data_IF_382914495735
#
_entry.id   IF_382914495735
#
_cell.length_a   1.000
_cell.length_b   1.000
_cell.length_c   1.000
_cell.angle_alpha   90.00
_cell.angle_beta   90.00
_cell.angle_gamma   90.00
#
_symmetry.space_group_name_H-M   'P 1'
#
loop_
_entity.id
_entity.type
_entity.pdbx_description
1 polymer ?
#
# COMPACT_ATOMS: atom_id res chain seq x y z
N UNK A 1 4.31 12.59 -33.91
CA UNK A 1 3.31 11.33 -34.28
C UNK A 1 2.69 10.44 -32.74
N UNK A 2 1.65 10.43 -32.92
CA UNK A 2 1.64 9.58 -31.97
C UNK A 2 1.96 8.48 -31.61
N UNK A 3 2.92 8.09 -30.45
CA UNK A 3 3.64 6.64 -30.38
C UNK A 3 2.46 5.78 -29.68
N UNK A 4 2.05 4.95 -30.66
CA UNK A 4 1.16 4.06 -29.95
C UNK A 4 1.46 3.03 -28.88
N UNK A 5 1.08 3.29 -27.86
CA UNK A 5 0.97 2.77 -26.35
C UNK A 5 0.66 1.08 -26.63
N UNK A 6 2.03 0.52 -26.71
CA UNK A 6 2.03 -0.90 -26.75
C UNK A 6 1.77 -1.63 -25.55
N UNK A 7 1.23 -1.04 -24.35
CA UNK A 7 1.38 -2.11 -22.77
C UNK A 7 -0.22 -2.55 -22.47
N UNK A 8 -0.39 -4.10 -22.66
CA UNK A 8 -2.12 -4.39 -23.00
C UNK A 8 -2.53 -4.17 -21.76
N UNK A 9 -2.55 -3.65 -20.66
CA UNK A 9 -3.11 -3.58 -19.46
C UNK A 9 -3.93 -2.21 -18.97
N UNK A 10 -4.41 -1.49 -20.32
CA UNK A 10 -4.93 0.44 -19.96
C UNK A 10 -5.79 0.28 -21.31
N UNK A 11 -6.51 1.35 -20.95
CA UNK A 11 -7.52 1.91 -21.88
C UNK A 11 -7.06 3.02 -21.87
N UNK A 12 -6.34 4.08 -21.97
CA UNK A 12 -5.75 5.44 -21.90
C UNK A 12 -4.57 5.55 -22.19
N UNK A 13 -3.79 6.54 -21.77
CA UNK A 13 -2.19 6.67 -21.79
C UNK A 13 -1.15 6.24 -20.82
N UNK A 14 -1.94 5.71 -20.09
CA UNK A 14 -1.17 5.11 -18.97
C UNK A 14 -0.15 4.10 -19.88
N UNK A 15 0.88 3.42 -19.05
CA UNK A 15 2.04 2.35 -19.60
C UNK A 15 2.39 2.12 -18.52
N UNK A 16 0.99 1.33 -17.28
CA UNK A 16 1.35 0.63 -16.34
C UNK A 16 -0.13 0.40 -16.20
N UNK A 17 -0.21 -1.15 -14.98
CA UNK A 17 -1.54 -1.83 -14.54
C UNK A 17 -2.27 -1.34 -13.52
N UNK A 18 -2.84 -0.02 -14.18
CA UNK A 18 -3.91 0.67 -12.88
C UNK A 18 -4.79 0.05 -12.04
N UNK A 19 -4.65 -0.06 -10.88
CA UNK A 19 -5.85 -0.65 -10.13
C UNK A 19 -7.25 0.00 -10.78
N UNK A 20 -7.30 1.07 -11.08
CA UNK A 20 -8.54 1.78 -11.81
C UNK A 20 -8.92 1.10 -12.86
N UNK A 21 -7.84 0.41 -14.03
CA UNK A 21 -7.91 -1.04 -15.07
C UNK A 21 -8.56 -1.65 -14.77
N UNK A 22 -8.24 -2.64 -13.79
CA UNK A 22 -8.04 -3.88 -13.12
C UNK A 22 -9.59 -3.46 -12.13
N UNK A 23 -9.87 -2.60 -11.92
CA UNK A 23 -11.56 -2.66 -11.08
C UNK A 23 -12.71 -2.44 -12.51
N UNK A 24 -12.31 -1.16 -13.31
CA UNK A 24 -13.16 -1.12 -14.60
C UNK A 24 -13.61 -2.65 -15.24
N UNK A 25 -12.59 -3.54 -15.77
CA UNK A 25 -12.68 -4.61 -16.07
C UNK A 25 -13.31 -5.57 -15.58
N UNK A 26 -13.22 -5.80 -14.20
CA UNK A 26 -13.54 -6.84 -13.44
C UNK A 26 -15.55 -6.36 -12.59
N UNK A 27 -15.97 -5.09 -13.06
CA UNK A 27 -17.01 -5.07 -12.21
C UNK A 27 -17.90 -3.66 -13.16
N UNK A 28 -17.55 -3.37 -14.02
CA UNK A 28 -18.07 -2.72 -15.58
C UNK A 28 -18.51 -1.68 -15.03
N UNK A 29 -18.23 -1.07 -13.95
CA UNK A 29 -18.39 -0.04 -13.07
C UNK A 29 -17.65 1.05 -12.31
N UNK A 30 -17.46 2.45 -11.41
CA UNK A 30 -16.54 2.83 -10.61
C UNK A 30 -16.65 1.92 -9.25
N UNK A 31 -15.71 1.54 -8.57
CA UNK A 31 -15.56 1.21 -7.32
C UNK A 31 -14.34 2.02 -6.34
N UNK A 32 -14.78 2.31 -5.15
CA UNK A 32 -13.66 3.13 -4.57
C UNK A 32 -13.48 2.56 -2.84
N UNK A 33 -12.94 2.26 -2.71
CA UNK A 33 -12.08 2.31 -1.62
C UNK A 33 -12.53 3.58 -0.54
N UNK A 34 -13.26 2.70 0.77
CA UNK A 34 -13.94 3.80 1.81
C UNK A 34 -12.50 3.22 2.98
N UNK A 35 -12.08 4.39 3.46
CA UNK A 35 -11.06 3.72 4.40
C UNK A 35 -11.76 4.07 6.04
N UNK A 36 -11.20 3.12 7.00
CA UNK A 36 -11.95 3.08 8.29
C UNK A 36 -11.07 2.15 9.22
N UNK A 37 -10.63 2.54 10.42
CA UNK A 37 -9.89 2.01 11.16
C UNK A 37 -10.20 1.35 12.14
N UNK A 38 -9.60 -0.25 12.02
CA UNK A 38 -10.43 -1.17 12.78
C UNK A 38 -9.93 -1.57 14.39
N UNK A 39 -9.22 -0.27 14.81
CA UNK A 39 -9.20 -0.29 15.69
C UNK A 39 -7.95 -1.04 16.77
N UNK A 40 -7.04 -1.24 15.56
CA UNK A 40 -6.09 -2.34 16.13
C UNK A 40 -4.83 -1.33 16.57
N UNK A 41 -3.83 -1.91 16.84
CA UNK A 41 -2.38 -1.50 16.89
C UNK A 41 -1.22 -2.51 16.55
N UNK A 42 -0.15 -1.90 16.60
CA UNK A 42 1.06 -3.18 16.19
C UNK A 42 1.87 -3.51 16.99
N UNK A 43 2.46 -4.99 16.90
CA UNK A 43 3.36 -5.44 18.06
C UNK A 43 4.92 -4.92 18.22
N UNK A 44 5.00 -3.92 17.21
CA UNK A 44 6.55 -2.99 17.36
C UNK A 44 5.87 -1.59 18.28
N UNK A 45 4.96 -1.43 19.07
CA UNK A 45 4.57 -0.45 19.44
C UNK A 45 4.42 -0.89 20.77
N UNK A 46 3.71 -1.95 21.15
CA UNK A 46 3.56 -2.14 22.36
C UNK A 46 3.73 -2.85 22.94
N UNK A 47 4.90 -3.37 22.61
CA UNK A 47 6.07 -4.18 23.17
C UNK A 47 6.37 -5.73 23.19
N UNK A 48 5.65 -6.09 22.54
CA UNK A 48 5.23 -7.31 22.26
C UNK A 48 6.57 -8.14 20.94
N UNK A 49 7.11 -7.27 20.48
CA UNK A 49 8.40 -7.28 19.34
C UNK A 49 9.27 -5.85 19.12
N UNK A 50 8.41 -5.39 19.93
CA UNK A 50 9.33 -3.85 19.94
C UNK A 50 8.36 -2.46 20.68
N UNK A 51 9.07 -1.19 20.55
CA UNK A 51 8.29 -0.21 21.07
C UNK A 51 8.73 1.32 20.16
N UNK A 52 7.64 2.41 20.05
CA UNK A 52 7.27 3.07 19.78
C UNK A 52 7.34 3.21 18.06
N UNK A 53 6.51 1.90 17.51
CA UNK A 53 6.77 1.70 16.09
C UNK A 53 7.47 1.75 14.89
N UNK A 54 7.12 1.37 13.63
CA UNK A 54 7.82 2.03 12.47
C UNK A 54 8.16 3.83 12.60
N UNK A 55 9.64 3.80 12.28
CA UNK A 55 10.29 5.03 12.89
C UNK A 55 9.32 6.71 11.90
N UNK A 56 9.14 5.81 11.13
CA UNK A 56 7.88 7.08 10.30
C UNK A 56 6.80 6.98 10.17
N UNK A 57 6.36 6.52 11.14
CA UNK A 57 4.80 6.31 11.36
C UNK A 57 4.33 7.80 12.58
N UNK A 58 3.45 7.89 11.76
CA UNK A 58 2.72 8.73 12.81
C UNK A 58 2.07 8.32 14.33
N UNK A 59 1.80 9.03 15.15
CA UNK A 59 0.94 8.85 16.02
C UNK A 59 -0.48 7.78 15.61
N UNK A 60 -1.04 8.27 14.42
CA UNK A 60 -2.42 7.69 14.27
C UNK A 60 -2.19 6.55 13.32
N UNK A 61 -1.04 6.16 12.94
CA UNK A 61 -0.72 5.07 11.86
C UNK A 61 -0.06 5.65 10.85
N UNK A 62 0.30 4.81 9.86
CA UNK A 62 -0.25 4.79 8.71
C UNK A 62 -1.22 5.03 7.87
N UNK A 63 -2.09 6.04 8.16
CA UNK A 63 -3.34 6.44 7.54
C UNK A 63 -3.91 7.78 7.55
N UNK A 64 -4.57 7.98 6.56
CA UNK A 64 -5.17 9.51 6.21
C UNK A 64 -6.18 9.76 7.70
N UNK A 65 -5.85 11.28 8.27
CA UNK A 65 -6.55 11.43 9.69
C UNK A 65 -7.89 11.86 9.31
N UNK A 66 -8.65 11.22 8.49
CA UNK A 66 -9.90 11.57 8.35
C UNK A 66 -11.15 11.02 9.12
N UNK A 67 -10.98 10.24 10.02
CA UNK A 67 -12.04 8.87 10.11
C UNK A 67 -11.83 9.65 11.72
N UNK A 68 -12.99 9.57 12.45
CA UNK A 68 -13.72 9.28 13.74
C UNK A 68 -13.14 8.12 14.28
N UNK A 69 -11.62 7.97 14.93
CA UNK A 69 -11.24 7.00 16.03
C UNK A 69 -12.28 6.37 16.67
N UNK A 70 -13.06 6.93 17.13
CA UNK A 70 -14.15 7.02 18.55
C UNK A 70 -15.27 6.11 17.77
N UNK A 71 -15.62 6.35 16.60
CA UNK A 71 -16.89 5.22 15.82
C UNK A 71 -16.57 3.94 15.94
N UNK A 72 -17.41 3.36 15.60
CA UNK A 72 -17.40 1.73 14.85
C UNK A 72 -17.17 1.30 13.80
N UNK A 73 -16.75 0.38 13.34
CA UNK A 73 -16.30 0.17 11.93
C UNK A 73 -17.40 0.67 10.73
N UNK A 74 -19.00 0.59 11.17
CA UNK A 74 -19.60 0.51 10.15
C UNK A 74 -19.92 2.37 10.32
N UNK A 75 -20.14 3.31 11.20
CA UNK A 75 -20.39 4.62 11.71
C UNK A 75 -19.72 5.14 10.79
N UNK A 76 -17.86 4.54 10.70
CA UNK A 76 -16.87 5.16 9.72
C UNK A 76 -17.18 4.70 8.57
N UNK A 77 -18.13 3.57 7.86
CA UNK A 77 -18.02 3.42 6.94
C UNK A 77 -18.99 4.10 6.43
N UNK A 78 -20.40 4.48 7.01
CA UNK A 78 -21.76 5.12 6.34
C UNK A 78 -20.91 6.31 5.75
N UNK A 79 -20.07 7.12 7.15
CA UNK A 79 -20.10 8.95 6.65
C UNK A 79 -18.78 8.97 5.73
N UNK A 80 -17.72 8.02 5.79
CA UNK A 80 -16.95 7.80 4.81
C UNK A 80 -17.25 7.55 3.53
N UNK A 81 -18.43 6.94 3.49
CA UNK A 81 -19.00 6.14 2.19
C UNK A 81 -19.59 7.52 1.61
N UNK A 82 -20.32 8.20 2.24
CA UNK A 82 -21.20 9.51 2.02
C UNK A 82 -20.50 10.49 0.92
N UNK A 83 -19.62 10.49 1.49
CA UNK A 83 -18.34 11.40 0.81
C UNK A 83 -18.13 11.17 -0.69
N UNK A 84 -17.76 9.85 -1.01
CA UNK A 84 -17.74 8.88 -2.22
C UNK A 84 -19.04 9.13 -2.96
N UNK A 85 -20.21 8.67 -2.65
CA UNK A 85 -21.89 8.88 -3.21
C UNK A 85 -21.31 10.24 -3.97
N UNK A 86 -21.18 11.26 -3.12
CA UNK A 86 -21.42 12.82 -3.69
C UNK A 86 -20.43 12.95 -4.53
N UNK A 87 -19.30 11.80 -5.02
CA UNK A 87 -18.44 12.18 -5.84
C UNK A 87 -18.48 11.09 -7.24
N UNK A 88 -19.10 10.15 -6.62
CA UNK A 88 -19.64 8.41 -7.65
C UNK A 88 -20.58 8.19 -7.18
N UNK A 89 -21.85 8.82 -7.74
CA UNK A 89 -22.93 8.45 -7.72
C UNK A 89 -23.32 6.63 -8.19
N UNK A 90 -23.80 5.89 -7.40
CA UNK A 90 -24.13 4.10 -7.73
C UNK A 90 -22.61 3.54 -7.82
N UNK A 91 -21.67 3.88 -7.11
CA UNK A 91 -19.95 3.29 -6.87
C UNK A 91 -20.15 2.20 -6.16
N UNK A 92 -19.91 0.93 -6.43
CA UNK A 92 -19.51 -0.41 -5.69
C UNK A 92 -18.07 0.26 -4.83
N UNK A 93 -18.09 -0.40 -3.67
CA UNK A 93 -17.19 -0.36 -2.43
C UNK A 93 -16.63 -1.53 -2.37
N UNK A 94 -14.98 -0.61 -1.42
CA UNK A 94 -14.03 -1.94 -0.84
C UNK A 94 -14.08 -1.02 0.38
N UNK A 95 -14.50 -1.61 1.78
CA UNK A 95 -13.82 -1.06 3.07
C UNK A 95 -12.75 -1.61 2.82
N UNK A 96 -11.70 -0.41 3.67
CA UNK A 96 -10.33 -0.53 3.88
C UNK A 96 -10.06 -0.51 5.15
N UNK A 97 -9.51 -0.97 5.56
CA UNK A 97 -8.83 -1.34 6.81
C UNK A 97 -7.38 -0.59 6.94
N UNK A 98 -6.66 0.11 7.13
CA UNK A 98 -5.54 0.96 6.71
C UNK A 98 -4.69 1.12 7.88
N UNK A 99 -5.25 1.65 9.05
CA UNK A 99 -4.23 2.27 9.94
C UNK A 99 -3.72 1.00 10.60
N UNK A 100 -2.66 0.89 11.04
CA UNK A 100 -1.63 -0.15 12.20
C UNK A 100 -1.90 -1.48 11.41
N UNK A 101 -2.32 -2.99 12.28
CA UNK A 101 -1.91 -4.48 12.18
C UNK A 101 -3.51 -4.76 11.86
N UNK A 102 -4.14 -4.55 11.06
CA UNK A 102 -5.62 -5.27 11.20
C UNK A 102 -5.83 -6.51 11.86
N UNK A 103 -4.63 -7.72 11.71
CA UNK A 103 -4.73 -8.91 11.95
C UNK A 103 -3.54 -8.87 13.56
N UNK A 104 -3.95 -8.12 14.04
CA UNK A 104 -2.62 -8.60 15.17
C UNK A 104 -3.94 -8.11 16.58
N UNK A 105 -4.27 -9.34 16.77
CA UNK A 105 -4.83 -9.36 17.81
C UNK A 105 -5.92 -10.61 17.99
N UNK A 106 -6.61 -11.13 18.58
CA UNK A 106 -7.50 -12.16 18.84
C UNK A 106 -8.36 -12.31 17.39
N UNK A 107 -8.26 -13.49 16.91
CA UNK A 107 -9.56 -14.26 15.88
C UNK A 107 -10.65 -13.27 16.03
N UNK A 108 -11.29 -13.61 16.90
CA UNK A 108 -13.04 -12.75 17.15
C UNK A 108 -13.01 -11.57 17.17
N UNK A 109 -12.08 -10.31 17.57
CA UNK A 109 -11.69 -9.19 17.08
C UNK A 109 -11.70 -9.09 15.39
N UNK A 110 -10.84 -9.77 14.60
CA UNK A 110 -10.66 -9.29 13.01
C UNK A 110 -12.30 -10.07 12.81
N UNK A 111 -13.08 -11.03 13.06
CA UNK A 111 -14.50 -11.07 12.81
C UNK A 111 -15.51 -9.99 12.81
N UNK A 112 -15.57 -9.45 14.42
CA UNK A 112 -16.10 -8.65 14.86
C UNK A 112 -15.99 -7.54 13.62
N UNK A 113 -14.65 -7.05 13.18
CA UNK A 113 -14.42 -6.05 12.18
C UNK A 113 -14.92 -5.99 10.73
N UNK A 114 -14.63 -7.38 10.28
CA UNK A 114 -14.64 -7.75 8.58
C UNK A 114 -16.28 -8.33 8.56
N UNK A 115 -17.11 -9.11 9.19
CA UNK A 115 -18.08 -9.76 9.09
C UNK A 115 -19.20 -8.97 9.01
N UNK A 116 -19.50 -7.81 9.51
CA UNK A 116 -20.65 -6.78 8.84
C UNK A 116 -20.93 -6.46 7.61
N UNK A 117 -19.28 -6.33 6.85
CA UNK A 117 -19.42 -6.10 5.15
C UNK A 117 -19.58 -7.31 4.57
N UNK A 118 -19.94 -8.81 4.92
CA UNK A 118 -19.37 -9.42 3.96
C UNK A 118 -20.98 -9.54 3.17
N UNK A 119 -22.07 -9.26 3.60
CA UNK A 119 -23.18 -9.48 2.99
C UNK A 119 -24.07 -8.13 2.49
N UNK A 120 -23.55 -6.87 2.34
CA UNK A 120 -23.66 -5.84 1.81
C UNK A 120 -23.62 -5.77 0.38
N UNK A 121 -24.61 -5.17 -0.63
CA UNK A 121 -24.41 -5.93 -2.01
C UNK A 121 -23.63 -4.70 -2.37
N UNK A 122 -23.22 -3.83 -1.91
CA UNK A 122 -22.51 -2.77 -2.63
C UNK A 122 -21.04 -2.64 -2.65
N UNK A 123 -20.90 -3.32 -1.89
CA UNK A 123 -19.42 -4.24 -1.07
C UNK A 123 -18.99 -4.98 -1.88
N UNK A 124 -17.95 -4.82 -2.74
CA UNK A 124 -17.01 -5.66 -3.76
C UNK A 124 -16.18 -6.48 -3.39
N UNK A 125 -15.50 -6.11 -2.77
CA UNK A 125 -14.29 -6.59 -2.26
C UNK A 125 -13.75 -6.20 -0.95
N UNK A 126 -13.32 -6.31 -0.24
CA UNK A 126 -12.31 -5.87 1.15
C UNK A 126 -10.95 -5.69 1.67
N UNK A 127 -10.36 -4.80 2.02
CA UNK A 127 -8.49 -4.80 1.76
C UNK A 127 -8.69 -4.34 3.43
N UNK A 128 -7.56 -5.16 3.58
CA UNK A 128 -7.20 -5.24 5.18
C UNK A 128 -5.49 -5.00 5.02
N UNK A 129 -4.94 -3.85 5.40
CA UNK A 129 -3.77 -3.43 5.80
C UNK A 129 -3.09 -4.31 6.97
N UNK A 130 -1.88 -4.97 6.79
CA UNK A 130 -1.42 -5.52 7.77
C UNK A 130 -0.16 -5.34 7.57
N UNK A 131 0.60 -6.51 8.83
CA UNK A 131 2.05 -7.05 8.85
C UNK A 131 2.39 -8.40 8.80
N UNK A 132 3.28 -9.00 7.74
CA UNK A 132 3.22 -10.12 7.82
C UNK A 132 3.49 -11.14 8.79
N UNK A 133 3.84 -10.90 9.40
CA UNK A 133 4.44 -11.41 11.29
C UNK A 133 2.72 -11.72 12.35
N UNK A 134 1.91 -10.98 11.53
CA UNK A 134 0.33 -10.25 12.55
C UNK A 134 -0.33 -11.92 11.52
N UNK A 135 0.07 -12.83 10.64
CA UNK A 135 -1.24 -13.54 10.46
C UNK A 135 -0.77 -15.27 10.53
N UNK A 136 -0.98 -15.43 11.54
CA UNK A 136 -1.08 -17.00 12.07
C UNK A 136 -1.79 -18.07 11.33
N UNK A 137 -1.68 -18.92 10.58
CA UNK A 137 -2.20 -20.24 10.17
C UNK A 137 -3.40 -20.03 10.40
N UNK A 138 -4.36 -19.87 11.77
CA UNK A 138 -5.40 -19.58 12.13
C UNK A 138 -6.08 -18.45 11.42
N UNK A 139 -5.39 -17.36 11.34
CA UNK A 139 -5.59 -15.98 10.43
C UNK A 139 -5.88 -16.27 9.17
N UNK A 140 -5.12 -16.69 8.79
CA UNK A 140 -5.12 -17.22 7.27
C UNK A 140 -5.95 -17.87 6.90
N UNK A 141 -6.42 -19.16 7.53
CA UNK A 141 -7.43 -20.06 7.15
C UNK A 141 -8.58 -19.80 7.55
N UNK A 142 -8.97 -18.32 8.23
CA UNK A 142 -10.34 -17.82 8.54
C UNK A 142 -10.13 -16.57 7.24
N UNK A 143 -9.54 -15.89 6.95
CA UNK A 143 -9.62 -15.45 6.08
C UNK A 143 -9.72 -15.84 4.31
N UNK A 144 -9.29 -17.10 4.31
CA UNK A 144 -9.39 -17.82 3.44
C UNK A 144 -10.89 -18.27 3.14
N UNK A 145 -11.46 -18.76 4.20
CA UNK A 145 -12.95 -19.40 4.59
C UNK A 145 -13.86 -18.20 4.17
N UNK A 146 -13.45 -16.71 4.33
CA UNK A 146 -14.29 -15.70 4.13
C UNK A 146 -14.27 -14.63 2.61
N UNK A 147 -13.28 -15.45 2.30
CA UNK A 147 -12.89 -14.94 0.74
C UNK A 147 -13.62 -15.29 -0.17
N UNK A 148 -14.44 -16.51 0.22
CA UNK A 148 -15.45 -17.20 -0.68
C UNK A 148 -16.98 -16.44 -0.64
N UNK A 149 -17.04 -15.70 0.30
CA UNK A 149 -18.21 -14.66 0.35
C UNK A 149 -18.05 -13.50 -0.03
N UNK A 150 -16.50 -13.00 0.48
CA UNK A 150 -16.28 -11.56 -0.54
C UNK A 150 -14.85 -11.61 -0.73
N UNK A 151 -14.30 -11.15 -1.85
CA UNK A 151 -12.55 -11.17 -2.33
C UNK A 151 -12.27 -10.37 -1.37
N UNK A 152 -10.79 -11.17 -1.25
CA UNK A 152 -9.55 -9.87 -0.32
C UNK A 152 -8.59 -9.52 -0.90
N UNK A 153 -8.17 -8.51 -0.34
CA UNK A 153 -6.67 -8.04 -0.31
C UNK A 153 -6.08 -7.48 0.77
N UNK A 154 -4.90 -8.58 1.00
CA UNK A 154 -4.23 -8.57 2.42
C UNK A 154 -3.17 -7.86 1.83
N UNK A 155 -3.21 -6.24 2.14
CA UNK A 155 -2.43 -5.29 2.00
C UNK A 155 -1.13 -5.47 2.88
N UNK A 156 0.16 -5.75 2.52
CA UNK A 156 1.65 -6.10 3.42
C UNK A 156 2.78 -4.88 3.55
N UNK A 157 2.96 -4.30 4.40
CA UNK A 157 3.99 -3.18 4.57
C UNK A 157 5.12 -4.15 4.24
N UNK A 158 6.19 -4.46 3.42
CA UNK A 158 7.41 -4.78 3.14
C UNK A 158 8.46 -3.27 3.80
N UNK A 159 7.81 -1.87 3.09
CA UNK A 159 8.62 -1.29 3.41
C UNK A 159 10.19 -1.41 1.98
N UNK A 160 10.96 -2.29 2.15
CA UNK A 160 12.32 -2.72 1.85
C UNK A 160 12.54 -4.25 2.00
N UNK A 161 13.73 -4.84 1.06
CA UNK A 161 13.58 -6.25 0.75
C UNK A 161 15.46 -6.31 1.88
N UNK A 162 16.21 -4.72 2.04
CA UNK A 162 16.89 -4.88 2.77
C UNK A 162 16.70 -4.72 4.49
N UNK A 163 17.09 -5.96 5.01
CA UNK A 163 16.89 -6.11 6.35
C UNK A 163 17.38 -5.07 7.25
N UNK A 164 18.85 -5.07 7.08
CA UNK A 164 19.52 -3.63 7.64
C UNK A 164 18.53 -2.56 7.81
N UNK A 165 18.52 -2.17 6.84
CA UNK A 165 17.04 -1.03 6.57
C UNK A 165 15.68 -1.34 7.38
N UNK A 166 15.16 -2.43 7.42
CA UNK A 166 14.26 -3.06 8.14
C UNK A 166 14.33 -2.44 9.69
N UNK A 167 15.26 -3.20 9.89
CA UNK A 167 16.08 -2.85 11.39
C UNK A 167 16.47 -1.55 11.83
N UNK A 168 16.81 -0.70 11.00
CA UNK A 168 16.90 0.37 11.44
C UNK A 168 15.09 1.29 11.17
N UNK A 169 14.43 0.99 10.35
CA UNK A 169 13.11 1.68 10.52
C UNK A 169 12.28 0.71 11.51
N UNK A 170 13.01 0.07 12.64
CA UNK A 170 12.00 -0.47 13.25
C UNK A 170 10.81 -1.58 13.06
N UNK A 171 10.94 -1.85 11.66
CA UNK A 171 9.88 -3.06 11.22
C UNK A 171 9.74 -4.05 12.06
N UNK A 172 10.68 -4.50 12.70
CA UNK A 172 10.83 -5.73 13.37
C UNK A 172 10.15 -7.43 12.92
N UNK A 173 10.76 -7.46 11.56
CA UNK A 173 10.67 -8.25 11.09
C UNK A 173 11.58 -8.57 9.24
N UNK A 174 11.73 -9.82 9.22
CA UNK A 174 12.85 -10.31 8.58
C UNK A 174 11.90 -10.44 6.96
N UNK A 175 12.73 -9.90 5.51
CA UNK A 175 12.76 -9.88 4.24
C UNK A 175 12.13 -11.84 4.23
N UNK A 176 12.68 -12.70 4.50
CA UNK A 176 12.65 -13.98 5.08
C UNK A 176 11.48 -14.31 5.40
N UNK A 177 10.50 -13.79 6.53
CA UNK A 177 9.45 -14.05 7.28
C UNK A 177 8.11 -13.14 6.08
N UNK A 178 8.78 -12.01 5.52
CA UNK A 178 7.62 -11.55 4.35
C UNK A 178 6.95 -12.83 3.57
N UNK A 179 8.29 -12.93 2.72
CA UNK A 179 8.64 -13.99 1.66
C UNK A 179 7.56 -15.49 1.77
N UNK A 180 7.81 -15.79 3.37
CA UNK A 180 7.33 -17.20 3.90
C UNK A 180 5.21 -16.62 4.20
N UNK A 181 5.11 -15.63 4.07
CA UNK A 181 3.60 -14.72 4.09
C UNK A 181 3.19 -14.90 3.37
N UNK A 182 3.34 -14.49 2.50
CA UNK A 182 3.43 -14.42 0.43
C UNK A 182 2.99 -15.98 0.16
N UNK A 183 4.01 -16.29 0.43
CA UNK A 183 3.88 -17.95 -0.12
C UNK A 183 2.69 -18.59 0.46
N UNK A 184 2.05 -18.44 2.06
CA UNK A 184 1.04 -19.21 2.78
C UNK A 184 -0.62 -18.50 1.96
N UNK A 185 0.02 -16.81 1.55
CA UNK A 185 -1.41 -16.47 1.28
C UNK A 185 -1.54 -16.71 -0.49
N UNK A 186 -0.87 -17.38 -0.95
CA UNK A 186 -0.57 -17.47 -2.78
C UNK A 186 -1.76 -19.12 -2.61
N UNK A 187 -1.35 -19.47 -1.60
CA UNK A 187 -2.22 -21.05 -1.70
C UNK A 187 -3.94 -20.79 -1.70
N UNK A 188 -4.24 -19.43 -0.97
CA UNK A 188 -5.81 -18.92 -0.81
C UNK A 188 -6.17 -18.14 -2.62
N UNK A 189 -7.10 -19.05 -3.51
CA UNK A 189 -6.97 -18.16 -4.25
C UNK A 189 -8.38 -17.23 -4.49
N UNK A 190 -8.72 -16.79 -3.64
CA UNK A 190 -9.66 -15.70 -3.57
C UNK A 190 -9.10 -14.58 -2.59
N UNK A 191 -7.82 -14.20 -2.06
CA UNK A 191 -7.19 -13.14 -1.66
C UNK A 191 -5.96 -12.94 -2.28
N UNK A 192 -6.21 -11.86 -2.73
CA UNK A 192 -4.91 -11.39 -3.14
C UNK A 192 -3.84 -10.20 -2.37
N UNK A 193 -2.73 -10.33 -2.98
CA UNK A 193 -1.77 -9.61 -1.76
C UNK A 193 -1.28 -8.50 -2.34
N UNK A 194 -1.09 -6.99 -1.77
CA UNK A 194 -0.53 -6.13 -2.11
C UNK A 194 0.30 -5.45 -1.72
N UNK A 195 1.74 -5.88 -2.25
CA UNK A 195 3.06 -5.29 -1.67
C UNK A 195 3.26 -3.92 -1.22
N UNK A 196 3.56 -3.28 0.00
CA UNK A 196 3.86 -1.98 0.23
C UNK A 196 5.24 -1.90 0.24
N UNK A 197 6.34 -0.78 -0.70
CA UNK A 197 7.55 -0.84 -0.30
C UNK A 197 7.76 0.76 -0.34
N UNK A 198 8.92 1.66 0.26
CA UNK A 198 9.13 3.19 0.69
C UNK A 198 10.06 3.25 -0.59
N UNK A 199 10.38 4.36 -1.46
CA UNK A 199 11.58 4.99 -1.48
C UNK A 199 11.96 5.67 -0.92
N UNK A 200 13.53 5.91 -1.24
CA UNK A 200 13.89 7.14 -0.20
C UNK A 200 14.07 6.71 1.45
N UNK A 201 14.12 5.82 1.82
CA UNK A 201 14.40 5.09 3.49
C UNK A 201 16.28 5.86 3.53
N UNK A 202 16.23 5.61 4.96
CA UNK A 202 17.09 6.66 5.38
C UNK A 202 18.49 5.62 4.94
N UNK A 203 19.74 5.89 4.22
CA UNK A 203 20.78 5.63 3.85
C UNK A 203 20.38 4.55 2.31
N UNK A 204 19.23 4.29 2.28
CA UNK A 204 19.15 3.38 1.03
C UNK A 204 19.50 4.04 -0.42
N UNK A 205 20.55 3.62 -0.99
CA UNK A 205 20.87 4.24 -2.65
C UNK A 205 19.23 3.90 -3.48
N UNK A 206 19.92 4.30 -5.00
CA UNK A 206 19.01 3.69 -5.84
C UNK A 206 18.64 2.58 -6.32
N UNK A 207 19.62 1.99 -5.87
CA UNK A 207 20.37 0.59 -6.55
C UNK A 207 19.61 -0.64 -5.50
N UNK A 208 19.24 0.14 -4.13
CA UNK A 208 18.60 -0.63 -2.95
C UNK A 208 17.46 -0.99 -3.36
N UNK A 209 16.68 0.44 -3.61
CA UNK A 209 15.04 0.70 -3.97
C UNK A 209 14.78 0.00 -5.06
N UNK A 210 16.03 -0.60 -6.53
CA UNK A 210 15.72 -1.07 -7.50
C UNK A 210 15.35 -2.52 -7.31
N UNK A 211 16.41 -3.15 -6.23
CA UNK A 211 16.90 -4.09 -5.92
C UNK A 211 15.54 -5.18 -5.11
N UNK A 212 14.92 -4.22 -4.29
CA UNK A 212 13.89 -4.08 -3.50
C UNK A 212 12.89 -5.01 -4.16
N UNK A 213 12.36 -4.37 -5.90
CA UNK A 213 11.65 -4.56 -6.63
C UNK A 213 12.09 -5.95 -7.40
N UNK A 214 13.26 -5.77 -7.56
CA UNK A 214 14.04 -7.51 -8.01
C UNK A 214 13.49 -8.64 -7.16
N UNK A 215 13.84 -7.95 -5.94
CA UNK A 215 14.09 -9.43 -5.03
C UNK A 215 12.07 -9.45 -4.35
N UNK A 216 11.81 -9.14 -5.04
CA UNK A 216 9.82 -9.13 -4.62
C UNK A 216 9.29 -9.70 -6.43
N UNK A 217 9.70 -9.43 -7.47
CA UNK A 217 9.57 -9.97 -8.67
C UNK A 217 9.09 -11.48 -8.90
N UNK A 218 10.05 -12.42 -8.01
CA UNK A 218 9.81 -13.61 -7.73
C UNK A 218 8.97 -14.44 -7.52
N UNK A 219 7.99 -13.85 -6.62
CA UNK A 219 7.18 -13.39 -5.57
C UNK A 219 5.75 -13.34 -6.17
N UNK A 220 4.97 -14.30 -5.18
CA UNK A 220 3.04 -14.49 -5.97
C UNK A 220 2.65 -13.83 -5.35
N UNK A 221 3.02 -11.84 -5.85
CA UNK A 221 1.85 -11.17 -5.23
C UNK A 221 1.01 -10.39 -5.91
N UNK A 222 -0.20 -10.13 -6.12
CA UNK A 222 -1.01 -9.40 -7.01
C UNK A 222 -0.90 -7.53 -7.56
N UNK A 223 -0.56 -6.86 -6.09
CA UNK A 223 -0.37 -5.18 -6.40
C UNK A 223 0.82 -4.77 -5.64
N UNK A 224 1.33 -3.53 -6.34
CA UNK A 224 2.02 -3.15 -5.58
C UNK A 224 1.66 -1.58 -5.14
N UNK A 225 1.80 -0.89 -3.68
CA UNK A 225 1.84 0.73 -3.57
C UNK A 225 2.81 0.66 -3.56
N UNK A 226 3.62 1.73 -4.50
CA UNK A 226 5.25 2.32 -4.05
C UNK A 226 4.89 4.10 -3.57
N UNK A 227 5.74 3.92 -2.29
CA UNK A 227 5.13 5.11 -1.48
C UNK A 227 6.71 6.06 -2.00
N UNK A 228 6.77 7.39 -1.35
CA UNK A 228 7.68 8.21 -1.04
C UNK A 228 7.83 8.36 0.66
N UNK A 229 9.46 8.35 1.06
CA UNK A 229 9.27 8.42 2.38
C UNK A 229 8.75 9.87 2.79
N UNK A 230 8.21 10.00 3.67
CA UNK A 230 7.92 11.47 4.52
C UNK A 230 8.26 11.70 6.00
N UNK A 231 9.37 12.56 5.81
CA UNK A 231 9.19 12.89 7.18
C UNK A 231 8.55 13.75 8.12
N UNK A 232 7.43 13.35 8.88
CA UNK A 232 6.50 14.19 9.63
C UNK A 232 6.86 14.76 11.11
N UNK A 233 6.39 15.22 11.88
CA UNK A 233 6.24 16.07 12.84
C UNK A 233 5.81 14.64 13.90
N UNK A 234 6.73 14.67 15.38
CA UNK A 234 6.51 13.95 16.18
C UNK A 234 6.57 12.73 16.15
N UNK A 235 7.40 12.05 14.89
CA UNK A 235 8.48 11.05 14.73
C UNK A 235 9.47 10.96 15.08
N UNK A 236 9.61 9.50 15.09
CA UNK A 236 11.45 9.22 15.88
C UNK A 236 12.41 9.14 14.37
N UNK A 237 11.64 9.28 13.07
CA UNK A 237 12.23 9.25 12.14
C UNK A 237 12.60 10.91 11.75
N UNK A 238 11.28 12.00 11.90
CA UNK A 238 12.31 13.42 12.41
C UNK A 238 13.50 13.80 13.22
N UNK A 239 13.22 12.75 14.47
CA UNK A 239 14.56 12.55 15.50
C UNK A 239 15.77 12.29 15.13
N UNK A 240 15.64 11.59 14.07
CA UNK A 240 16.77 10.79 13.41
C UNK A 240 17.36 11.82 12.36
N UNK A 241 16.46 12.68 11.47
CA UNK A 241 17.01 13.18 10.58
C UNK A 241 17.68 14.83 11.25
N UNK A 242 17.06 15.33 12.26
CA UNK A 242 17.51 16.29 13.19
C UNK A 242 19.00 16.58 13.95
N UNK A 243 19.09 14.83 14.25
CA UNK A 243 20.70 14.21 14.65
C UNK A 243 21.66 14.18 13.94
N UNK A 244 20.88 13.50 13.03
CA UNK A 244 21.96 12.50 11.65
C UNK A 244 21.65 13.21 10.41
N UNK A 245 21.18 13.95 9.26
CA UNK A 245 20.60 14.23 8.64
C UNK A 245 20.80 13.01 7.51
N UNK A 246 20.08 12.42 6.92
CA UNK A 246 20.44 11.91 5.40
C UNK A 246 19.87 12.50 4.70
N UNK A 247 20.10 12.15 3.14
CA UNK A 247 19.68 12.35 1.97
C UNK A 247 18.10 12.03 1.63
N UNK A 248 17.16 12.80 1.32
CA UNK A 248 16.01 13.27 0.90
C UNK A 248 16.24 13.27 -0.44
N UNK A 249 15.12 12.50 -1.23
CA UNK A 249 15.31 12.18 -2.73
C UNK A 249 14.45 13.57 -3.24
N UNK A 250 15.00 13.70 -4.24
CA UNK A 250 14.53 15.00 -5.20
C UNK A 250 13.34 14.53 -6.16
N UNK A 251 12.67 15.38 -6.63
CA UNK A 251 11.05 14.95 -7.44
C UNK A 251 11.55 14.02 -8.16
N UNK A 252 12.35 14.93 -8.91
CA UNK A 252 13.29 14.51 -10.67
C UNK A 252 13.59 12.95 -10.13
N UNK A 253 14.68 12.65 -9.13
CA UNK A 253 14.98 11.34 -8.67
C UNK A 253 14.20 10.38 -8.47
N UNK A 254 12.52 10.29 -7.51
CA UNK A 254 11.81 9.79 -7.66
C UNK A 254 11.11 9.30 -8.49
N UNK A 255 11.01 10.26 -9.77
CA UNK A 255 10.10 9.89 -10.18
C UNK A 255 10.69 9.01 -11.38
N UNK A 256 12.24 9.19 -11.44
CA UNK A 256 13.07 8.06 -12.02
C UNK A 256 13.31 6.99 -11.77
N UNK A 257 13.46 7.09 -10.73
CA UNK A 257 13.55 5.53 -10.11
C UNK A 257 12.17 4.60 -9.91
N UNK A 258 10.88 5.39 -9.99
CA UNK A 258 9.54 4.58 -9.97
C UNK A 258 9.36 4.16 -11.22
N UNK A 259 9.84 4.88 -12.43
CA UNK A 259 9.87 4.44 -14.00
C UNK A 259 10.48 3.07 -13.99
N UNK A 260 11.95 3.32 -13.52
CA UNK A 260 12.96 1.94 -13.29
C UNK A 260 12.35 1.16 -12.44
N UNK A 261 11.26 0.96 -11.68
CA UNK A 261 10.81 0.14 -11.00
C UNK A 261 10.02 -0.75 -11.33
N UNK A 262 8.76 0.36 -12.14
CA UNK A 262 7.69 -0.14 -13.11
C UNK A 262 8.19 -1.32 -14.42
N UNK A 263 9.14 -0.93 -15.28
CA UNK A 263 9.98 -1.44 -16.27
C UNK A 263 10.33 -3.14 -15.48
N UNK A 264 10.65 -2.90 -14.54
CA UNK A 264 11.27 -4.06 -13.94
C UNK A 264 10.14 -5.31 -13.73
N UNK A 265 9.10 -4.47 -13.25
CA UNK A 265 7.45 -5.07 -12.46
C UNK A 265 7.26 -6.00 -13.75
N UNK A 266 6.25 -7.31 -13.00
CA UNK A 266 5.68 -8.26 -14.29
C UNK A 266 4.56 -7.09 -15.14
N UNK A 267 3.94 -7.07 -16.07
CA UNK A 267 3.18 -6.33 -16.65
C UNK A 267 1.45 -6.78 -15.88
N UNK A 268 1.51 -7.72 -15.13
CA UNK A 268 -0.20 -8.49 -14.70
C UNK A 268 0.14 -7.55 -13.45
N UNK A 269 1.27 -7.39 -12.33
CA UNK A 269 1.42 -6.93 -11.34
C UNK A 269 0.44 -5.22 -11.03
N UNK A 270 -0.58 -4.87 -10.41
CA UNK A 270 -1.47 -4.01 -10.82
C UNK A 270 -0.83 -3.00 -9.29
N UNK A 271 -0.95 -2.11 -10.04
CA UNK A 271 -0.23 -0.64 -9.25
C UNK A 271 -1.36 0.16 -8.91
N UNK A 272 -1.56 0.12 -7.05
CA UNK A 272 -2.74 0.31 -6.95
C UNK A 272 -1.91 2.09 -6.71
N UNK A 273 -0.97 1.91 -6.00
CA UNK A 273 -0.40 3.80 -6.04
C UNK A 273 1.02 3.64 -6.00
N UNK A 274 1.25 5.06 -6.33
CA UNK A 274 2.64 5.43 -7.47
C UNK A 274 2.90 6.61 -6.13
N UNK A 275 1.92 6.79 -5.31
CA UNK A 275 2.49 8.56 -4.12
C UNK A 275 2.43 8.21 -3.11
N UNK A 276 2.17 8.82 -2.04
CA UNK A 276 1.83 9.05 -0.79
C UNK A 276 0.49 10.02 -0.96
N UNK A 277 -0.09 9.81 0.36
CA UNK A 277 -0.84 11.18 0.62
C UNK A 277 -0.37 12.06 1.76
N UNK A 278 0.17 13.20 1.80
CA UNK A 278 1.00 13.74 3.01
C UNK A 278 -0.17 14.28 4.35
N UNK A 279 0.04 14.08 5.50
CA UNK A 279 -0.35 14.83 6.04
C UNK A 279 -0.36 16.45 6.24
N UNK A 280 -0.90 17.33 5.34
CA UNK A 280 -0.09 18.72 5.09
C UNK A 280 0.36 19.57 6.49
N UNK A 281 0.14 19.25 7.45
CA UNK A 281 -0.13 20.19 8.50
C UNK A 281 1.58 19.36 10.06
N UNK A 282 1.70 17.63 9.16
CA UNK A 282 2.66 16.92 9.71
C UNK A 282 3.29 17.14 9.18
N UNK A 283 3.83 17.67 7.46
CA UNK A 283 4.66 17.33 6.97
C UNK A 283 5.99 17.87 7.47
N UNK A 284 7.12 17.71 7.33
CA UNK A 284 8.44 18.55 7.51
C UNK A 284 9.04 18.31 5.81
N UNK A 285 9.36 17.19 5.34
CA UNK A 285 10.14 17.07 4.25
C UNK A 285 9.98 15.99 3.64
N UNK A 286 9.62 15.50 2.00
CA UNK A 286 9.88 16.48 0.96
C UNK A 286 8.78 17.55 0.94
N UNK A 287 8.79 18.47 0.41
CA UNK A 287 7.55 19.73 0.02
C UNK A 287 6.55 18.96 -1.29
N UNK A 288 7.85 18.77 -2.21
CA UNK A 288 7.08 17.89 -3.71
C UNK A 288 6.16 17.23 -3.21
N UNK A 289 5.96 16.28 -2.51
CA UNK A 289 4.80 15.20 -2.08
C UNK A 289 3.60 15.85 -1.91
N UNK A 290 3.55 16.88 -1.79
CA UNK A 290 2.10 18.00 -1.88
C UNK A 290 1.59 17.86 -3.60
N UNK A 291 2.21 17.59 -3.97
CA UNK A 291 1.66 18.16 -5.80
C UNK A 291 1.21 16.40 -6.45
N UNK A 292 0.77 15.58 -5.80
CA UNK A 292 0.53 14.40 -6.33
C UNK A 292 0.59 13.93 -7.58
N UNK A 293 -0.32 15.25 -8.37
CA UNK A 293 -0.97 15.28 -9.49
C UNK A 293 -0.12 15.53 -10.46
N UNK A 294 0.78 16.29 -10.12
CA UNK A 294 1.87 16.68 -10.71
C UNK A 294 2.97 15.23 -11.18
N UNK A 295 3.22 14.94 -9.75
CA UNK A 295 4.36 13.64 -9.80
C UNK A 295 3.32 12.31 -10.61
N UNK A 296 2.37 12.21 -11.17
CA UNK A 296 2.13 11.16 -11.61
C UNK A 296 1.75 11.58 -13.22
N UNK A 297 0.99 12.44 -13.49
CA UNK A 297 1.79 13.11 -14.97
C UNK A 297 2.96 13.41 -15.33
N UNK A 298 4.24 13.53 -14.52
CA UNK A 298 5.15 13.37 -14.89
C UNK A 298 5.76 12.11 -14.93
N UNK A 299 5.63 11.26 -13.98
CA UNK A 299 5.90 9.63 -14.29
C UNK A 299 5.68 9.22 -15.74
N UNK A 300 3.83 9.47 -15.82
CA UNK A 300 3.47 9.17 -17.42
C UNK A 300 4.15 10.18 -19.01
N UNK A 301 4.84 11.35 -18.47
CA UNK A 301 5.52 11.74 -19.40
C UNK A 301 6.79 11.19 -19.79
N UNK A 302 7.64 11.16 -18.70
CA UNK A 302 8.94 10.15 -18.45
C UNK A 302 8.65 8.81 -19.64
N UNK A 303 7.64 7.96 -18.92
CA UNK A 303 7.47 6.82 -19.55
C UNK A 303 7.29 7.15 -20.99
N UNK A 304 5.89 7.92 -21.76
CA UNK A 304 5.93 8.44 -23.21
C UNK A 304 7.49 8.63 -23.68
N UNK A 305 7.92 9.44 -23.32
CA UNK A 305 9.21 10.11 -23.26
C UNK A 305 10.15 8.82 -23.75
N UNK A 306 10.28 8.12 -22.77
CA UNK A 306 11.45 6.79 -23.40
C UNK A 306 10.94 5.85 -23.97
N UNK A 307 9.40 5.78 -24.43
CA UNK A 307 8.81 4.74 -24.93
C UNK A 307 9.04 3.26 -24.20
N UNK A 308 8.95 3.75 -23.12
CA UNK A 308 9.01 2.60 -22.25
C UNK A 308 7.51 2.46 -21.32
N UNK A 309 7.52 1.41 -20.80
CA UNK A 309 6.26 0.58 -20.16
C UNK A 309 6.31 -0.18 -18.90
N UNK A 310 5.92 -0.65 -18.36
CA UNK A 310 5.56 -1.87 -17.12
C UNK A 310 5.69 -2.95 -17.27
N UNK A 311 6.86 -3.42 -17.45
CA UNK A 311 7.56 -4.88 -17.71
C UNK A 311 8.46 -5.17 -18.71
N UNK A 312 8.63 -4.08 -19.36
CA UNK A 312 9.87 -3.80 -20.62
C UNK A 312 10.81 -4.46 -20.12
N UNK A 313 11.66 -4.56 -19.34
CA UNK A 313 12.64 -5.18 -18.58
C UNK A 313 12.61 -6.23 -17.81
N UNK A 314 11.22 -6.48 -17.56
CA UNK A 314 11.00 -7.88 -16.33
C UNK A 314 11.90 -9.24 -17.17
N UNK A 315 12.47 -9.82 -16.38
CA UNK A 315 13.32 -11.43 -16.74
C UNK A 315 12.80 -12.11 -15.91
#
# INVERSE_FOLDING_TARGET
MNVMNKFPYTLDNKRYHTFNYYLKNKYYQKVAKVIIDGHFTCPNRDGSKGYGGCIYCSALGSGDANYNIKEDVITQYIHNKETMDNKWPNAYYIPYFQSFSNTYGPLKKVQDMVEPFLNMEDVVEIAIATRCDCLSDEMIAYLDKISYIKPLWIELGLQTSNNKTGELINRCYTFEEFKDTINRLSKCPNIKTCVHVINGLPYETKEDMIKTIKDINHLPFNAIKIHMLQVLKNTQLLKLYEKEPFYILEREEYIDIVVRQLELLKPEIIIERLTGDPIKNELVTPNWVLNKTTILNDIDKLMAKEDTYQGKYYE
#
